data_IF_511645653841
#
_entry.id   IF_511645653841
#
_cell.length_a   1.000
_cell.length_b   1.000
_cell.length_c   1.000
_cell.angle_alpha   90.00
_cell.angle_beta   90.00
_cell.angle_gamma   90.00
#
_symmetry.space_group_name_H-M   'P 1'
#
loop_
_entity.id
_entity.type
_entity.pdbx_description
1 polymer ?
#
# COMPACT_ATOMS: atom_id res chain seq x y z
N UNK A 1 13.60 -14.19 -13.82
CA UNK A 1 12.30 -13.22 -13.72
C UNK A 1 11.52 -13.88 -12.75
N UNK A 2 10.63 -13.08 -11.66
CA UNK A 2 10.08 -13.23 -10.46
C UNK A 2 8.71 -14.16 -11.17
N UNK A 3 8.51 -15.59 -10.29
CA UNK A 3 8.04 -16.52 -10.57
C UNK A 3 6.57 -16.26 -9.18
N UNK A 4 5.51 -16.56 -9.50
CA UNK A 4 4.47 -15.64 -8.59
C UNK A 4 3.82 -17.34 -8.15
N UNK A 5 4.38 -18.08 -6.85
CA UNK A 5 4.10 -19.66 -6.73
C UNK A 5 3.97 -19.29 -4.95
N UNK A 6 3.51 -20.05 -3.93
CA UNK A 6 3.04 -19.68 -2.72
C UNK A 6 4.75 -20.33 -2.09
N UNK A 7 5.61 -20.31 -2.86
CA UNK A 7 6.57 -20.39 -1.76
C UNK A 7 7.17 -18.99 -2.03
N UNK A 8 7.51 -18.17 -3.11
CA UNK A 8 8.10 -16.93 -3.62
C UNK A 8 7.24 -16.12 -2.73
N UNK A 9 5.86 -16.26 -2.22
CA UNK A 9 4.99 -15.35 -1.45
C UNK A 9 5.20 -15.05 -0.12
N UNK A 10 5.57 -16.39 0.50
CA UNK A 10 5.82 -16.32 1.59
C UNK A 10 7.29 -15.73 1.75
N UNK A 11 8.17 -16.13 0.90
CA UNK A 11 9.58 -15.38 0.92
C UNK A 11 9.63 -13.99 0.97
N UNK A 12 8.62 -13.70 0.12
CA UNK A 12 8.26 -11.79 0.12
C UNK A 12 7.57 -11.93 0.96
N UNK A 13 7.11 -11.97 1.98
CA UNK A 13 6.55 -11.61 3.29
C UNK A 13 7.86 -12.24 4.14
N UNK A 14 8.31 -12.74 4.18
CA UNK A 14 9.47 -12.69 5.01
C UNK A 14 10.37 -11.87 5.35
N UNK A 15 10.72 -11.60 3.74
CA UNK A 15 11.97 -10.48 3.57
C UNK A 15 10.91 -8.93 4.15
N UNK A 16 9.83 -8.67 4.10
CA UNK A 16 9.12 -7.59 4.20
C UNK A 16 9.20 -7.43 5.35
N UNK A 17 9.12 -8.37 6.92
CA UNK A 17 8.61 -8.66 8.27
C UNK A 17 10.50 -8.42 8.05
N UNK A 18 10.94 -9.12 7.81
CA UNK A 18 12.24 -8.83 8.67
C UNK A 18 13.02 -7.19 8.38
N UNK A 19 13.10 -6.70 7.25
CA UNK A 19 13.35 -5.41 6.99
C UNK A 19 12.62 -4.46 7.78
N UNK A 20 11.20 -4.69 8.03
CA UNK A 20 10.21 -3.62 9.09
C UNK A 20 10.50 -3.97 10.51
N UNK A 21 10.70 -5.12 10.70
CA UNK A 21 11.66 -5.30 12.28
C UNK A 21 12.93 -4.72 12.02
N UNK A 22 13.50 -4.75 11.82
CA UNK A 22 15.13 -4.41 11.71
C UNK A 22 14.85 -2.42 11.96
N UNK A 23 13.69 -1.94 11.26
CA UNK A 23 13.56 -0.50 11.04
C UNK A 23 13.03 -0.08 12.46
N UNK A 24 12.20 -1.60 13.26
CA UNK A 24 11.39 -1.07 14.44
C UNK A 24 12.11 -1.12 15.61
N UNK A 25 13.18 -2.01 15.51
CA UNK A 25 14.11 -2.16 16.36
C UNK A 25 15.29 -1.17 16.51
N UNK A 26 15.27 -0.19 15.35
CA UNK A 26 16.29 0.36 15.45
C UNK A 26 15.66 1.68 15.85
N UNK A 27 16.21 2.51 17.40
CA UNK A 27 16.21 3.99 18.19
C UNK A 27 16.17 5.04 17.42
N UNK A 28 17.25 5.45 15.82
CA UNK A 28 17.16 5.96 15.38
C UNK A 28 16.02 6.63 14.60
N UNK A 29 14.68 5.81 14.02
CA UNK A 29 13.87 6.34 13.37
C UNK A 29 12.71 6.14 14.59
N UNK A 30 11.96 7.15 13.87
CA UNK A 30 10.78 7.76 14.83
C UNK A 30 9.59 6.99 13.63
N UNK A 31 9.80 7.14 12.85
CA UNK A 31 8.43 6.59 11.88
C UNK A 31 8.54 5.74 10.66
N UNK A 32 8.20 4.63 10.24
CA UNK A 32 8.77 3.58 9.56
C UNK A 32 7.29 3.87 8.51
N UNK A 33 7.49 4.02 7.28
CA UNK A 33 6.14 3.93 5.96
C UNK A 33 6.65 2.57 5.71
N UNK A 34 5.47 1.82 5.53
CA UNK A 34 5.58 0.60 4.21
C UNK A 34 4.22 0.67 3.32
N UNK A 35 5.08 1.40 2.24
CA UNK A 35 3.61 1.37 1.03
C UNK A 35 3.54 0.05 0.00
N UNK A 36 2.95 -0.79 0.21
CA UNK A 36 2.76 -1.76 -0.81
C UNK A 36 0.96 -2.14 -1.61
N UNK A 37 1.13 -3.33 -2.70
CA UNK A 37 -0.04 -3.51 -3.23
C UNK A 37 -0.91 -4.55 -2.19
N UNK A 38 -1.65 -4.10 -1.17
CA UNK A 38 -2.15 -5.25 -0.49
C UNK A 38 -3.61 -5.15 -0.25
N UNK A 39 -4.07 -5.54 -1.35
CA UNK A 39 -5.95 -5.51 -1.80
C UNK A 39 -6.81 -6.87 -0.81
N UNK A 40 -6.30 -7.61 -0.54
CA UNK A 40 -6.83 -8.48 0.65
C UNK A 40 -6.48 -8.11 2.00
N UNK A 41 -7.09 -8.79 2.71
CA UNK A 41 -6.88 -8.27 4.28
C UNK A 41 -5.79 -9.28 4.79
N UNK A 42 -6.23 -10.32 4.53
CA UNK A 42 -5.03 -11.39 4.74
C UNK A 42 -3.41 -11.19 4.75
N UNK A 43 -3.23 -10.23 3.54
CA UNK A 43 -1.95 -9.57 3.11
C UNK A 43 -1.82 -8.86 4.76
N UNK A 44 -2.31 -7.98 4.71
CA UNK A 44 -1.96 -6.72 5.91
C UNK A 44 -2.03 -7.47 7.92
N UNK A 45 -2.54 -8.32 7.94
CA UNK A 45 -2.88 -8.85 8.97
C UNK A 45 -1.76 -10.05 8.92
N UNK A 46 -1.29 -10.79 8.15
CA UNK A 46 0.03 -11.50 7.73
C UNK A 46 1.07 -10.84 8.24
N UNK A 47 1.34 -9.68 7.56
CA UNK A 47 2.38 -8.61 7.89
C UNK A 47 2.52 -8.55 9.64
N UNK A 48 1.46 -7.40 9.95
CA UNK A 48 1.42 -7.07 11.23
C UNK A 48 1.14 -8.21 12.28
N UNK A 49 1.05 -9.21 12.18
CA UNK A 49 1.28 -10.07 12.93
C UNK A 49 2.20 -11.11 13.50
N UNK A 50 3.52 -10.74 12.25
CA UNK A 50 4.78 -10.78 12.63
C UNK A 50 6.08 -10.29 12.65
N UNK A 51 5.55 -8.31 12.49
CA UNK A 51 6.10 -7.31 13.27
C UNK A 51 6.36 -7.31 15.02
N UNK A 52 7.31 -6.88 15.30
CA UNK A 52 7.43 -6.59 16.73
C UNK A 52 7.19 -5.07 16.93
N UNK A 53 5.15 -4.73 17.05
CA UNK A 53 5.10 -3.09 17.32
C UNK A 53 4.69 -3.21 18.76
N UNK A 54 5.56 -3.64 19.55
CA UNK A 54 5.28 -3.68 21.38
C UNK A 54 5.39 -1.98 21.72
N UNK A 55 6.65 -1.43 21.18
CA UNK A 55 6.79 -0.07 21.05
C UNK A 55 6.42 1.00 20.04
N UNK A 56 5.61 0.77 19.08
CA UNK A 56 4.93 1.62 18.09
C UNK A 56 3.29 1.48 17.76
N UNK A 57 2.62 2.59 17.43
CA UNK A 57 1.97 2.58 16.90
C UNK A 57 1.62 2.26 15.43
N UNK A 58 0.75 0.84 15.28
CA UNK A 58 0.59 0.75 13.96
C UNK A 58 -0.74 1.64 13.54
N UNK A 59 -0.74 2.03 12.24
CA UNK A 59 -1.91 3.02 11.55
C UNK A 59 -1.44 2.28 10.42
N UNK A 60 -3.04 1.79 9.83
CA UNK A 60 -3.18 1.12 8.47
C UNK A 60 -4.09 2.15 7.67
N UNK A 61 -3.56 2.28 6.12
CA UNK A 61 -4.61 3.38 5.64
C UNK A 61 -4.67 2.73 4.08
N UNK A 62 -5.81 3.01 3.33
CA UNK A 62 -5.91 2.48 2.38
C UNK A 62 -6.35 4.03 1.26
N UNK A 63 -5.33 3.90 0.38
CA UNK A 63 -5.67 5.35 -0.14
C UNK A 63 -6.59 4.86 -1.17
N UNK A 64 -7.62 5.78 -1.63
CA UNK A 64 -8.88 5.13 -2.45
C UNK A 64 -8.96 7.01 -3.58
N UNK A 65 -9.45 6.69 -4.40
CA UNK A 65 -10.27 7.98 -5.43
C UNK A 65 -11.50 7.16 -5.87
N UNK A 66 -11.98 8.40 -6.79
CA UNK A 66 -13.35 7.94 -7.44
C UNK A 66 -12.50 7.15 -9.14
N UNK A 67 -13.40 6.58 -9.62
CA UNK A 67 -13.26 5.67 -10.90
C UNK A 67 -12.33 6.26 -11.96
N UNK A 68 -12.97 7.71 -11.92
CA UNK A 68 -12.71 9.21 -12.61
C UNK A 68 -11.42 9.36 -12.59
N UNK A 69 -10.91 9.50 -11.46
CA UNK A 69 -9.82 10.24 -11.14
C UNK A 69 -8.76 9.12 -11.26
N UNK A 70 -9.00 7.63 -10.69
CA UNK A 70 -7.53 6.92 -11.12
C UNK A 70 -7.24 6.68 -12.63
N UNK A 71 -8.46 6.56 -13.38
CA UNK A 71 -8.66 6.70 -14.85
C UNK A 71 -7.97 7.68 -15.38
N UNK A 72 -8.09 8.63 -15.17
CA UNK A 72 -7.52 10.24 -15.32
C UNK A 72 -5.83 10.21 -15.24
N UNK A 73 -5.66 9.65 -14.01
CA UNK A 73 -3.75 9.43 -13.43
C UNK A 73 -3.59 8.72 -14.86
N UNK A 74 -4.29 7.23 -14.56
CA UNK A 74 -3.34 6.13 -15.06
C UNK A 74 -3.35 6.31 -16.85
N UNK A 75 -4.29 7.21 -17.31
CA UNK A 75 -4.16 7.38 -18.71
C UNK A 75 -2.79 8.42 -18.84
N UNK A 76 -2.53 9.19 -18.30
CA UNK A 76 -1.41 10.18 -18.24
C UNK A 76 0.12 9.23 -18.16
N UNK A 77 -0.06 8.39 -17.17
CA UNK A 77 0.92 7.11 -17.67
C UNK A 77 1.30 6.83 -18.20
N UNK A 78 0.36 6.05 -18.77
CA UNK A 78 0.54 5.48 -20.14
C UNK A 78 0.72 5.96 -21.19
N UNK A 79 0.21 7.43 -21.80
CA UNK A 79 0.46 8.49 -22.43
C UNK A 79 2.03 8.96 -22.26
N UNK A 80 2.40 8.95 -20.97
CA UNK A 80 3.69 8.92 -21.04
C UNK A 80 4.86 7.89 -21.13
N UNK A 81 4.27 6.56 -21.67
CA UNK A 81 4.94 5.45 -21.54
C UNK A 81 5.43 4.40 -20.17
N UNK A 82 5.43 5.18 -19.21
CA UNK A 82 5.41 4.86 -17.81
C UNK A 82 4.82 3.24 -17.49
N UNK A 83 3.87 3.37 -18.11
CA UNK A 83 2.88 2.08 -17.99
C UNK A 83 2.36 1.52 -19.14
N UNK A 84 1.94 0.60 -19.26
CA UNK A 84 1.43 -0.63 -20.12
C UNK A 84 -0.25 -0.24 -19.72
N UNK A 85 -0.98 -0.29 -20.93
CA UNK A 85 -2.47 -0.01 -20.82
C UNK A 85 -3.38 -0.82 -20.13
N UNK A 86 -2.53 -2.21 -19.85
CA UNK A 86 -3.35 -2.84 -19.00
C UNK A 86 -4.03 -2.67 -17.65
N UNK A 87 -2.84 -1.74 -17.32
CA UNK A 87 -2.85 -0.54 -15.58
C UNK A 87 -4.56 -0.36 -14.91
N UNK A 88 -5.11 -0.02 -16.41
CA UNK A 88 -6.15 0.85 -15.91
C UNK A 88 -7.22 -0.28 -15.49
N UNK A 89 -7.21 -1.30 -16.64
CA UNK A 89 -8.67 -2.40 -15.93
C UNK A 89 -8.03 -3.28 -14.90
N UNK A 90 -6.91 -3.22 -14.66
CA UNK A 90 -6.34 -4.01 -13.62
C UNK A 90 -6.70 -3.23 -12.08
N UNK A 91 -6.63 -1.90 -12.46
CA UNK A 91 -6.46 -0.91 -11.14
C UNK A 91 -7.91 -0.27 -11.09
N UNK A 92 -9.10 -1.01 -11.48
CA UNK A 92 -10.03 -0.42 -11.60
C UNK A 92 -11.14 -1.98 -10.89
N UNK A 93 -10.23 -3.29 -11.08
CA UNK A 93 -10.67 -4.58 -10.83
C UNK A 93 -10.83 -4.55 -9.02
N UNK A 94 -9.47 -3.80 -8.93
CA UNK A 94 -8.50 -3.91 -7.26
C UNK A 94 -8.91 -2.59 -6.56
N UNK A 95 -9.89 -1.29 -6.97
CA UNK A 95 -10.54 -0.43 -6.60
C UNK A 95 -11.30 -0.31 -5.19
N UNK A 96 -12.68 -1.51 -5.77
CA UNK A 96 -13.64 -2.11 -4.75
C UNK A 96 -12.87 -2.58 -3.58
N UNK A 97 -11.89 -3.43 -3.66
CA UNK A 97 -11.17 -4.24 -2.56
C UNK A 97 -10.65 -3.60 -1.64
N UNK A 98 -9.98 -2.42 -1.52
CA UNK A 98 -9.39 -1.41 -0.55
C UNK A 98 -10.46 -0.70 0.07
N UNK A 99 -11.64 -0.67 -0.41
CA UNK A 99 -12.94 -0.14 0.48
C UNK A 99 -13.36 -1.26 1.14
N UNK A 100 -13.19 -2.72 1.29
CA UNK A 100 -13.45 -3.49 2.24
C UNK A 100 -12.41 -3.94 3.20
N UNK A 101 -11.49 -2.95 3.11
CA UNK A 101 -10.17 -2.95 3.83
C UNK A 101 -10.71 -2.73 5.68
N UNK A 102 -10.13 -3.37 6.78
CA UNK A 102 -9.88 -2.73 7.88
C UNK A 102 -8.72 -1.90 7.85
N UNK A 103 -9.47 -0.61 7.40
CA UNK A 103 -8.24 0.24 7.03
C UNK A 103 -9.01 1.48 7.32
N UNK A 104 -7.83 2.68 7.60
CA UNK A 104 -8.42 4.15 7.72
C UNK A 104 -8.13 4.30 6.22
N UNK A 105 -9.40 5.20 5.52
CA UNK A 105 -9.57 5.43 4.40
C UNK A 105 -9.28 6.77 3.84
N UNK A 106 -8.41 7.31 2.83
CA UNK A 106 -7.88 8.58 2.66
C UNK A 106 -8.16 8.46 0.96
N UNK A 107 -9.55 9.28 0.91
CA UNK A 107 -10.04 9.81 -0.65
C UNK A 107 -9.05 11.19 -1.12
N UNK A 108 -8.20 10.32 -2.26
CA UNK A 108 -7.35 11.32 -2.51
C UNK A 108 -8.18 12.36 -4.21
N UNK A 109 -8.84 11.89 -4.16
CA UNK A 109 -9.87 12.32 -5.70
C UNK A 109 -9.46 13.82 -5.44
N UNK A 110 -8.87 14.21 -6.49
CA UNK A 110 -8.46 16.16 -6.25
C UNK A 110 -7.24 16.09 -5.75
N UNK A 111 -6.55 15.79 -5.01
CA UNK A 111 -5.63 16.07 -3.74
C UNK A 111 -4.27 15.77 -4.69
N UNK A 112 -3.60 17.08 -4.29
CA UNK A 112 -2.08 16.86 -4.44
C UNK A 112 -1.30 15.58 -3.31
N UNK A 113 -0.27 15.17 -3.60
CA UNK A 113 0.85 14.23 -3.06
C UNK A 113 0.50 15.11 -1.83
N UNK A 114 1.09 16.45 -1.70
CA UNK A 114 1.44 17.02 -0.22
C UNK A 114 0.05 16.96 0.47
N UNK A 115 -1.46 17.17 0.23
CA UNK A 115 -2.10 17.30 0.96
C UNK A 115 -2.52 15.88 1.55
N UNK A 116 -2.16 14.74 0.43
CA UNK A 116 -2.27 13.46 1.09
C UNK A 116 -1.39 13.09 2.07
N UNK A 117 -0.43 13.72 2.10
CA UNK A 117 0.59 12.86 2.96
C UNK A 117 0.12 13.99 4.28
N UNK A 118 -0.48 15.23 4.49
CA UNK A 118 -0.76 15.63 5.58
C UNK A 118 -2.10 15.11 6.24
N UNK A 119 -2.86 14.69 5.36
CA UNK A 119 -4.21 13.75 6.04
C UNK A 119 -3.25 12.64 6.83
N UNK A 120 -2.55 11.55 5.96
CA UNK A 120 -1.62 10.80 6.21
C UNK A 120 -1.17 10.91 7.98
N UNK A 121 -0.15 12.17 8.07
CA UNK A 121 0.42 12.26 9.51
C UNK A 121 -0.42 12.78 9.85
N UNK A 122 -1.90 13.11 10.02
CA UNK A 122 -2.89 13.75 11.04
C UNK A 122 -3.43 11.87 11.75
N UNK A 123 -3.23 10.94 10.76
CA UNK A 123 -3.66 9.75 11.44
C UNK A 123 -3.25 9.09 13.26
#
# INVERSE_FOLDING_TARGET
>A
PFQVTDETKVMVIRNICAVLNNFLACSAYENVIFCWVMHEQSIIDDIVSRLDTAGCRVVTASLICSEQEIVSRLRKDVAAGTRAPDVIERSLQRLPLYRKLNTTKVDTSGLSATEVARELAAL
#
